data_IF_198957171246
#
_entry.id   IF_198957171246
#
_cell.length_a   1.000
_cell.length_b   1.000
_cell.length_c   1.000
_cell.angle_alpha   90.00
_cell.angle_beta   90.00
_cell.angle_gamma   90.00
#
_symmetry.space_group_name_H-M   'P 1'
#
loop_
_entity.id
_entity.type
_entity.pdbx_description
1 polymer ?
#
# COMPACT_ATOMS: atom_id res chain seq x y z
N UNK A 1 44.53 -32.60 8.65
CA UNK A 1 43.41 -32.43 8.68
C UNK A 1 42.98 -31.25 9.19
N UNK A 2 42.89 -30.11 8.88
CA UNK A 2 42.96 -28.70 9.84
C UNK A 2 41.59 -28.24 9.23
N UNK A 3 41.01 -28.60 10.61
CA UNK A 3 39.19 -28.10 10.32
C UNK A 3 39.52 -26.42 10.12
N UNK A 4 38.69 -26.15 8.37
CA UNK A 4 38.82 -24.72 8.45
C UNK A 4 37.47 -23.88 8.85
N UNK A 5 37.66 -23.06 9.92
CA UNK A 5 36.77 -22.36 10.54
C UNK A 5 35.47 -22.09 9.51
N UNK A 6 34.20 -22.10 9.84
CA UNK A 6 32.82 -21.81 8.38
C UNK A 6 33.55 -19.93 8.41
N UNK A 7 33.68 -20.05 6.71
CA UNK A 7 34.01 -19.11 6.49
C UNK A 7 32.27 -17.86 7.43
N UNK A 8 33.24 -16.81 7.69
CA UNK A 8 32.38 -15.41 8.14
C UNK A 8 31.39 -14.87 7.06
N UNK A 9 30.38 -15.58 6.66
CA UNK A 9 29.81 -14.64 5.52
C UNK A 9 29.59 -12.74 5.99
N UNK A 10 30.20 -12.51 4.29
CA UNK A 10 30.76 -11.35 4.55
C UNK A 10 29.65 -9.93 5.23
N UNK A 11 29.87 -9.67 5.92
CA UNK A 11 29.41 -8.59 6.81
C UNK A 11 28.68 -7.66 5.15
N UNK A 12 27.37 -7.13 5.36
CA UNK A 12 27.10 -6.21 4.33
C UNK A 12 27.35 -4.86 4.79
N UNK A 13 28.27 -4.34 3.34
CA UNK A 13 28.95 -3.59 3.09
C UNK A 13 27.94 -1.47 3.04
N UNK A 14 28.38 -1.09 3.83
CA UNK A 14 27.36 0.54 3.88
C UNK A 14 26.94 1.03 2.48
N UNK A 15 25.02 1.20 2.34
CA UNK A 15 24.41 1.42 1.46
C UNK A 15 25.10 2.39 0.21
N UNK A 16 25.02 1.71 -0.86
CA UNK A 16 25.43 2.22 -1.90
C UNK A 16 25.15 4.10 -2.19
N UNK A 17 25.27 5.21 -2.85
CA UNK A 17 24.58 6.61 -2.82
C UNK A 17 23.24 6.80 -3.46
N UNK A 18 23.20 5.69 -4.26
CA UNK A 18 22.15 5.24 -5.03
C UNK A 18 21.08 4.65 -4.45
N UNK A 19 21.18 3.84 -3.44
CA UNK A 19 20.73 3.01 -2.39
C UNK A 19 20.12 4.41 -1.00
N UNK A 20 21.06 4.81 -0.81
CA UNK A 20 20.72 5.62 0.18
C UNK A 20 19.66 6.74 0.03
N UNK A 21 19.88 7.07 -1.72
CA UNK A 21 18.36 7.68 -2.38
C UNK A 21 17.30 7.45 -1.78
N UNK A 22 17.36 5.81 -2.29
CA UNK A 22 16.16 5.25 -2.34
C UNK A 22 15.45 4.73 -0.84
N UNK A 23 16.24 4.44 0.12
CA UNK A 23 16.04 4.17 1.99
C UNK A 23 15.48 5.58 2.50
N UNK A 24 16.22 7.17 1.55
CA UNK A 24 15.34 8.09 2.11
C UNK A 24 14.19 8.45 1.30
N UNK A 25 13.73 7.86 0.32
CA UNK A 25 12.49 7.98 -0.68
C UNK A 25 11.67 7.18 0.22
N UNK A 26 11.89 6.59 0.80
CA UNK A 26 10.65 5.15 1.23
C UNK A 26 10.84 5.69 2.52
N UNK A 27 11.53 6.17 3.62
CA UNK A 27 11.61 6.55 4.60
C UNK A 27 10.50 8.20 4.78
N UNK A 28 10.80 9.26 4.00
CA UNK A 28 10.47 10.08 3.64
C UNK A 28 8.76 10.02 3.29
N UNK A 29 8.27 9.12 2.22
CA UNK A 29 6.87 8.45 2.07
C UNK A 29 6.53 7.79 3.47
N UNK A 30 7.28 6.76 4.28
CA UNK A 30 6.75 6.57 4.91
C UNK A 30 5.94 7.13 6.34
N UNK A 31 6.67 8.52 6.35
CA UNK A 31 6.34 8.93 7.60
C UNK A 31 5.44 9.97 6.97
N UNK A 32 4.96 10.39 6.01
CA UNK A 32 3.95 10.76 5.51
C UNK A 32 3.03 10.15 5.17
N UNK A 33 2.84 9.00 4.45
CA UNK A 33 1.92 7.76 5.01
C UNK A 33 0.97 7.68 6.18
N UNK A 34 2.12 7.25 7.68
CA UNK A 34 1.94 6.82 8.80
C UNK A 34 1.22 8.38 9.52
N UNK A 35 1.48 9.38 9.13
CA UNK A 35 1.52 10.78 9.50
C UNK A 35 -0.54 11.37 9.09
N UNK A 36 -0.73 10.77 7.71
CA UNK A 36 -1.84 10.70 7.13
C UNK A 36 -2.71 9.42 7.89
N UNK A 37 -2.65 8.75 8.09
CA UNK A 37 -3.13 7.32 8.24
C UNK A 37 -3.66 7.79 10.15
N UNK A 38 -2.61 8.19 10.63
CA UNK A 38 -2.74 8.55 12.14
C UNK A 38 -3.97 9.63 11.92
N UNK A 39 -4.02 10.98 11.12
CA UNK A 39 -4.73 11.84 11.08
C UNK A 39 -6.20 11.65 10.65
N UNK A 40 -6.27 10.70 9.91
CA UNK A 40 -7.42 10.02 9.69
C UNK A 40 -8.23 9.74 11.15
N UNK A 41 -6.99 8.80 12.11
CA UNK A 41 -7.72 8.13 13.13
C UNK A 41 -8.27 8.98 14.27
N UNK A 42 -7.40 10.21 13.90
CA UNK A 42 -7.55 11.24 15.12
C UNK A 42 -9.19 11.79 14.38
N UNK A 43 -9.02 12.25 13.24
CA UNK A 43 -10.36 13.35 12.42
C UNK A 43 -11.58 12.09 12.65
N UNK A 44 -11.48 10.90 12.55
CA UNK A 44 -12.91 9.73 12.11
C UNK A 44 -12.36 8.68 13.33
N UNK A 45 -12.51 8.87 14.81
CA UNK A 45 -12.46 7.76 15.52
C UNK A 45 -13.22 6.68 15.28
N UNK A 46 -12.74 5.80 15.59
CA UNK A 46 -13.86 4.29 15.84
C UNK A 46 -14.14 4.66 16.77
N UNK A 47 -15.90 4.31 17.43
CA UNK A 47 -16.61 4.31 18.38
C UNK A 47 -16.35 2.99 19.32
N UNK A 48 -15.90 2.90 20.68
CA UNK A 48 -16.13 1.72 20.86
C UNK A 48 -17.04 0.80 20.83
N UNK A 49 -16.85 -0.35 19.58
CA UNK A 49 -18.29 -1.45 19.35
C UNK A 49 -18.45 -0.66 18.22
N UNK A 50 -18.60 -1.83 17.39
CA UNK A 50 -19.04 -1.71 15.35
C UNK A 50 -18.24 -1.80 14.59
N UNK A 51 -18.74 -1.34 14.02
CA UNK A 51 -17.06 -1.43 12.33
C UNK A 51 -16.26 -0.49 12.63
N UNK A 52 -14.67 -1.36 12.36
CA UNK A 52 -13.79 0.06 12.16
C UNK A 52 -13.47 0.61 10.95
N UNK A 53 -14.50 1.22 10.58
CA UNK A 53 -15.01 2.02 9.33
C UNK A 53 -13.45 2.79 8.55
N UNK A 54 -12.94 4.00 9.76
CA UNK A 54 -11.64 4.56 9.42
C UNK A 54 -10.27 3.86 8.90
N UNK A 55 -10.09 2.66 9.58
CA UNK A 55 -8.67 1.70 9.33
C UNK A 55 -9.37 1.09 8.33
N UNK A 56 -10.85 0.58 7.76
CA UNK A 56 -11.19 -0.13 6.84
C UNK A 56 -11.20 0.85 5.13
N UNK A 57 -11.22 2.21 5.61
CA UNK A 57 -11.42 3.15 4.24
C UNK A 57 -9.68 3.64 4.06
N UNK A 58 -8.68 3.47 5.23
CA UNK A 58 -7.31 3.57 4.84
C UNK A 58 -6.86 2.82 3.93
N UNK A 59 -7.23 1.43 4.78
CA UNK A 59 -6.10 -0.03 3.61
C UNK A 59 -7.52 -0.33 1.76
N UNK A 60 -8.21 0.05 2.07
CA UNK A 60 -9.51 -0.02 0.76
C UNK A 60 -8.73 0.99 0.07
N UNK A 61 -8.71 1.55 0.17
CA UNK A 61 -8.38 3.47 -0.61
C UNK A 61 -6.88 3.15 -1.15
N UNK A 62 -5.84 2.88 -0.08
CA UNK A 62 -4.87 2.29 -0.50
C UNK A 62 -4.15 1.25 -0.91
N UNK A 63 -5.54 0.68 -1.10
CA UNK A 63 -5.28 -1.22 -2.01
C UNK A 63 -5.61 -0.07 -3.62
N UNK A 64 -6.78 0.81 -3.73
CA UNK A 64 -6.76 1.40 -5.15
C UNK A 64 -6.19 1.51 -5.63
N UNK A 65 -4.57 2.76 -4.72
CA UNK A 65 -4.07 3.38 -5.18
C UNK A 65 -2.57 2.79 -5.46
N UNK A 66 -2.95 1.60 -4.65
CA UNK A 66 -1.68 0.93 -5.11
C UNK A 66 -1.72 0.05 -6.62
N UNK A 67 -3.35 -0.64 -6.80
CA UNK A 67 -3.81 -0.93 -8.81
C UNK A 67 -3.74 0.00 -9.30
N UNK A 68 -3.66 1.51 -9.31
CA UNK A 68 -3.40 2.71 -10.06
C UNK A 68 -1.97 2.64 -10.74
N UNK A 69 -0.93 2.71 -9.02
CA UNK A 69 0.41 2.67 -9.57
C UNK A 69 0.92 2.14 -10.59
N UNK A 70 0.42 0.28 -10.10
CA UNK A 70 0.93 -0.67 -10.53
C UNK A 70 0.76 -0.30 -12.43
N UNK A 71 -0.31 0.24 -12.87
CA UNK A 71 -0.52 0.45 -14.19
C UNK A 71 0.44 1.48 -14.61
N UNK A 72 0.47 2.37 -14.01
CA UNK A 72 1.47 4.28 -14.06
C UNK A 72 2.78 3.34 -14.58
N UNK A 73 3.40 2.81 -13.46
CA UNK A 73 4.67 2.42 -13.20
C UNK A 73 5.22 1.06 -14.06
N UNK A 74 4.28 -0.11 -13.54
CA UNK A 74 5.01 -1.31 -14.51
C UNK A 74 4.08 -1.31 -15.93
N UNK A 75 2.72 -1.25 -15.81
CA UNK A 75 2.40 -1.84 -17.02
C UNK A 75 2.58 -0.88 -18.45
N UNK A 76 2.09 0.28 -18.03
CA UNK A 76 2.76 1.83 -18.90
C UNK A 76 3.48 2.53 -19.41
N UNK A 77 4.34 1.97 -18.20
CA UNK A 77 6.10 2.77 -17.93
C UNK A 77 5.71 4.26 -18.23
N UNK A 78 4.68 4.76 -17.71
CA UNK A 78 4.36 5.89 -17.98
C UNK A 78 4.67 6.90 -17.09
N UNK A 79 5.48 6.56 -15.66
CA UNK A 79 6.49 7.22 -14.77
C UNK A 79 7.42 6.61 -14.76
N UNK A 80 8.66 7.01 -15.31
CA UNK A 80 9.89 6.09 -15.35
C UNK A 80 10.93 6.28 -14.13
N UNK A 81 10.66 7.43 -13.43
CA UNK A 81 11.69 7.84 -12.39
C UNK A 81 11.99 6.84 -11.30
N UNK A 82 13.05 6.63 -10.98
CA UNK A 82 13.55 4.80 -9.98
C UNK A 82 12.79 5.39 -9.15
N UNK A 83 12.96 6.47 -8.35
CA UNK A 83 11.85 6.65 -6.77
C UNK A 83 10.80 6.76 -6.58
N UNK A 84 10.43 6.94 -7.68
CA UNK A 84 8.23 6.66 -7.91
C UNK A 84 7.85 5.57 -6.94
N UNK A 85 8.20 4.03 -7.40
CA UNK A 85 7.94 3.42 -6.54
C UNK A 85 8.14 2.99 -5.18
N UNK A 86 10.16 3.35 -5.08
CA UNK A 86 10.01 3.33 -3.18
C UNK A 86 8.95 4.53 -2.42
N UNK A 87 9.14 5.43 -3.15
CA UNK A 87 8.24 6.84 -2.30
C UNK A 87 6.69 6.89 -2.03
N UNK A 88 6.18 6.01 -3.61
CA UNK A 88 4.70 5.97 -3.27
C UNK A 88 4.04 5.11 -2.96
N UNK A 89 4.81 4.23 -3.74
CA UNK A 89 4.31 2.24 -2.91
C UNK A 89 4.65 2.18 -1.99
N UNK A 90 6.09 1.87 -1.72
CA UNK A 90 6.48 1.31 -0.19
C UNK A 90 6.61 2.28 0.79
N UNK A 91 6.62 3.68 0.59
CA UNK A 91 6.65 4.72 2.08
C UNK A 91 5.55 5.15 1.87
N UNK A 92 4.93 5.68 0.80
CA UNK A 92 3.50 6.41 1.38
C UNK A 92 2.20 5.54 1.38
N UNK A 93 2.36 4.77 0.97
CA UNK A 93 0.98 3.83 0.94
C UNK A 93 1.47 2.34 2.19
N UNK A 94 2.31 2.35 2.24
CA UNK A 94 3.14 1.16 2.90
C UNK A 94 2.78 1.73 4.35
N UNK A 95 3.01 3.11 4.61
CA UNK A 95 2.51 3.86 5.99
C UNK A 95 1.56 3.66 6.17
N UNK A 96 0.64 4.65 4.84
CA UNK A 96 -0.88 4.92 5.15
C UNK A 96 -1.40 3.59 5.57
N UNK A 97 -0.94 2.42 4.60
CA UNK A 97 -2.10 1.06 5.21
C UNK A 97 -1.56 0.38 6.51
N UNK A 98 -1.96 -0.50 7.28
CA UNK A 98 -1.86 -0.87 8.60
C UNK A 98 -2.89 -2.30 8.19
N UNK A 99 -2.16 -3.02 8.44
CA UNK A 99 -2.53 -4.84 8.90
C UNK A 99 -2.74 -5.04 10.47
N UNK A 100 -1.42 -4.05 11.05
CA UNK A 100 -1.37 -4.63 12.90
C UNK A 100 -2.43 -3.91 13.15
N UNK A 101 -2.81 -2.60 12.85
CA UNK A 101 -4.00 -2.08 13.49
C UNK A 101 -5.55 -2.80 13.19
N UNK A 102 -5.56 -2.90 11.92
CA UNK A 102 -6.82 -4.06 11.26
C UNK A 102 -6.56 -5.29 12.11
N UNK A 103 -5.59 -6.03 12.62
CA UNK A 103 -5.52 -7.18 13.54
C UNK A 103 -6.10 -6.86 14.71
N UNK A 104 -5.63 -5.46 15.79
CA UNK A 104 -6.20 -5.42 16.90
C UNK A 104 -7.13 -4.74 16.60
N UNK A 105 -8.02 -4.21 15.88
CA UNK A 105 -9.28 -3.83 16.49
C UNK A 105 -10.34 -4.93 16.13
N UNK A 106 -9.58 -6.13 15.30
CA UNK A 106 -10.57 -7.77 14.78
C UNK A 106 -10.64 -8.18 16.43
N UNK A 107 -9.07 -8.09 17.47
CA UNK A 107 -8.83 -8.87 18.61
C UNK A 107 -9.79 -8.06 19.13
N UNK A 108 -9.28 -7.07 19.56
CA UNK A 108 -10.12 -5.60 20.56
C UNK A 108 -12.24 -6.23 20.05
N UNK A 109 -12.78 -6.36 19.14
CA UNK A 109 -14.16 -7.06 18.45
C UNK A 109 -13.81 -8.10 19.40
N UNK A 110 -13.54 -9.53 18.86
CA UNK A 110 -13.30 -10.34 20.01
C UNK A 110 -13.67 -9.90 21.25
N UNK A 111 -12.69 -9.56 22.06
CA UNK A 111 -12.34 -9.46 23.20
C UNK A 111 -13.86 -8.98 23.78
N UNK A 112 -14.53 -8.06 22.93
CA UNK A 112 -15.72 -7.72 23.52
C UNK A 112 -16.87 -8.21 23.13
N UNK A 113 -16.97 -9.47 22.83
CA UNK A 113 -17.79 -10.82 22.70
C UNK A 113 -18.74 -10.43 21.23
N UNK A 114 -18.43 -8.95 20.06
CA UNK A 114 -18.82 -8.59 19.04
C UNK A 114 -18.51 -9.50 17.50
N UNK A 115 -18.96 -10.97 17.66
CA UNK A 115 -18.04 -11.75 16.53
C UNK A 115 -18.75 -11.40 15.55
N UNK A 116 -19.98 -10.88 15.12
CA UNK A 116 -20.38 -10.54 13.66
C UNK A 116 -19.99 -9.55 13.23
N UNK A 117 -19.47 -8.29 14.18
CA UNK A 117 -18.76 -7.10 13.57
C UNK A 117 -17.13 -7.80 13.65
N UNK A 118 -16.81 -8.70 14.22
CA UNK A 118 -15.44 -9.20 14.03
C UNK A 118 -15.20 -9.48 12.67
N UNK A 119 -16.06 -10.90 12.56
CA UNK A 119 -16.00 -11.74 11.19
C UNK A 119 -16.02 -10.74 10.47
N UNK A 120 -17.48 -9.79 9.93
CA UNK A 120 -17.64 -9.02 8.44
C UNK A 120 -16.56 -7.77 8.66
N UNK A 121 -16.03 -6.93 9.65
CA UNK A 121 -14.59 -6.80 9.73
C UNK A 121 -13.72 -7.42 8.59
N UNK A 122 -13.48 -8.52 8.93
CA UNK A 122 -12.31 -9.33 8.47
C UNK A 122 -12.62 -9.57 7.18
N UNK A 123 -13.82 -10.19 6.92
CA UNK A 123 -13.77 -10.68 5.13
C UNK A 123 -14.40 -9.42 4.20
N UNK A 124 -14.92 -8.46 5.06
CA UNK A 124 -15.02 -7.09 4.35
C UNK A 124 -14.14 -6.87 3.95
N UNK A 125 -12.69 -6.33 4.65
CA UNK A 125 -11.75 -5.70 4.35
C UNK A 125 -10.79 -6.30 3.21
N UNK A 126 -10.67 -7.61 3.55
CA UNK A 126 -9.84 -8.22 2.73
C UNK A 126 -11.14 -8.70 0.77
N UNK A 127 -11.78 -8.86 1.21
CA UNK A 127 -12.78 -8.60 -0.34
C UNK A 127 -12.58 -7.36 -0.60
N UNK A 128 -12.95 -6.28 -0.28
CA UNK A 128 -12.84 -4.96 -0.47
C UNK A 128 -11.47 -4.52 -1.22
N UNK A 129 -10.29 -4.76 -0.33
CA UNK A 129 -9.07 -4.58 -0.71
C UNK A 129 -8.57 -5.29 -1.99
N UNK A 130 -9.09 -6.35 -2.05
CA UNK A 130 -8.63 -7.33 -3.61
C UNK A 130 -9.77 -6.20 -4.87
N UNK A 131 -10.33 -6.12 -4.71
CA UNK A 131 -12.06 -5.50 -5.73
C UNK A 131 -11.11 -4.03 -6.16
N UNK A 132 -10.72 -3.61 -5.18
CA UNK A 132 -9.94 -1.88 -4.94
C UNK A 132 -8.78 -1.76 -5.87
N UNK A 133 -7.67 -3.14 -5.45
CA UNK A 133 -6.84 -2.93 -6.09
C UNK A 133 -7.00 -3.49 -7.63
N UNK A 134 -7.98 -3.90 -7.94
CA UNK A 134 -8.57 -4.41 -9.59
C UNK A 134 -9.44 -3.44 -10.00
N UNK A 135 -9.79 -2.93 -9.44
CA UNK A 135 -11.01 -1.55 -9.98
C UNK A 135 -9.70 -0.64 -10.13
N UNK A 136 -8.93 0.17 -9.45
CA UNK A 136 -7.80 1.20 -9.51
C UNK A 136 -6.79 0.60 -11.07
N UNK A 137 -6.42 -0.80 -11.13
CA UNK A 137 -6.07 -0.95 -12.07
C UNK A 137 -6.90 -0.94 -13.53
N UNK A 138 -8.13 -1.65 -13.39
CA UNK A 138 -8.77 -1.37 -14.75
C UNK A 138 -9.58 0.20 -15.15
N UNK A 139 -9.82 0.57 -14.00
CA UNK A 139 -10.07 2.06 -14.62
C UNK A 139 -8.58 2.88 -14.76
N UNK A 140 -8.07 2.92 -14.56
CA UNK A 140 -6.72 3.52 -14.62
C UNK A 140 -5.64 2.88 -16.43
N UNK A 141 -6.46 1.52 -16.48
CA UNK A 141 -6.36 1.32 -18.04
C UNK A 141 -7.13 1.64 -18.83
N UNK A 142 -8.54 2.04 -18.44
CA UNK A 142 -9.73 2.37 -19.08
C UNK A 142 -9.24 3.48 -20.03
N UNK A 143 -8.50 4.76 -18.86
CA UNK A 143 -8.00 5.94 -18.98
C UNK A 143 -7.14 6.29 -20.08
N UNK A 144 -6.42 5.38 -19.69
CA UNK A 144 -4.87 5.89 -20.15
C UNK A 144 -5.16 5.18 -21.77
N UNK A 145 -6.26 4.17 -22.30
CA UNK A 145 -6.21 3.33 -23.34
C UNK A 145 -7.60 4.05 -24.20
N UNK A 146 -8.20 5.46 -23.59
CA UNK A 146 -9.12 6.18 -24.56
C UNK A 146 -8.74 6.25 -25.84
N UNK A 147 -10.29 6.49 -25.95
CA UNK A 147 -10.62 6.47 -28.10
C UNK A 147 -9.58 6.89 -28.81
N UNK A 148 -9.08 6.05 -29.42
CA UNK A 148 -7.69 6.20 -30.89
C UNK A 148 -8.37 7.69 -31.14
N UNK A 149 -7.28 8.49 -31.05
CA UNK A 149 -7.94 9.28 -32.04
C UNK A 149 -7.51 9.07 -33.53
N UNK A 150 -9.01 8.73 -34.22
CA UNK A 150 -9.06 8.80 -35.48
C UNK A 150 -9.42 9.82 -36.20
N UNK A 151 -8.28 10.66 -35.88
CA UNK A 151 -7.82 11.91 -36.62
C UNK A 151 -6.81 11.75 -37.92
N UNK A 152 -6.92 11.10 -38.76
CA UNK A 152 -5.54 11.11 -39.49
C UNK A 152 -5.77 10.22 -40.92
N UNK A 153 -7.34 9.25 -41.19
CA UNK A 153 -6.89 8.15 -42.47
C UNK A 153 -8.08 8.53 -43.32
N UNK A 154 -8.34 9.67 -43.68
CA UNK A 154 -9.17 10.25 -44.28
C UNK A 154 -8.93 11.52 -44.93
N UNK A 155 -7.88 11.60 -45.94
CA UNK A 155 -7.30 12.52 -46.47
C UNK A 155 -6.71 11.95 -47.78
#
# INVERSE_FOLDING_TARGET
MSEQAPDELPEPGPPTAPQARVLGAVAAGGALGAVARYGALVLWPTPGGGFPWTVFVVNVSGCALIGVLMVLTVERGRVTHPLVRPFLGVGVLGGFTTFSTYAADVSGLLVRQELVAAVAYMVATVVAALAAVWAGAVVTRRLLDGPVRDEGRAA
#
